data_IF_004280813243
#
_entry.id   IF_004280813243
#
_cell.length_a   1.000
_cell.length_b   1.000
_cell.length_c   1.000
_cell.angle_alpha   90.00
_cell.angle_beta   90.00
_cell.angle_gamma   90.00
#
_symmetry.space_group_name_H-M   'P 1'
#
loop_
_entity.id
_entity.type
_entity.pdbx_description
1 polymer ?
#
# COMPACT_ATOMS: atom_id res chain seq x y z
N UNK A 1 -23.81 5.48 -21.05
CA UNK A 1 -22.44 5.20 -22.39
C UNK A 1 -21.32 6.04 -22.35
N UNK A 2 -20.45 5.63 -21.03
CA UNK A 2 -18.94 6.07 -20.56
C UNK A 2 -17.61 5.15 -21.17
N UNK A 3 -18.03 5.04 -22.50
CA UNK A 3 -16.52 4.44 -22.04
C UNK A 3 -15.34 5.30 -23.25
N UNK A 4 -14.66 5.91 -22.22
CA UNK A 4 -13.37 6.99 -22.43
C UNK A 4 -12.44 6.32 -21.34
N UNK A 5 -11.57 5.51 -21.58
CA UNK A 5 -10.04 5.96 -21.63
C UNK A 5 -9.09 5.49 -20.19
N UNK A 6 -9.62 4.14 -20.22
CA UNK A 6 -8.86 3.97 -18.88
C UNK A 6 -7.86 2.50 -19.15
N UNK A 7 -7.17 2.38 -20.14
CA UNK A 7 -6.15 1.32 -20.97
C UNK A 7 -5.68 1.01 -19.53
N UNK A 8 -5.00 1.27 -18.64
CA UNK A 8 -4.39 0.91 -17.27
C UNK A 8 -5.16 -0.60 -16.94
N UNK A 9 -4.91 -1.47 -16.92
CA UNK A 9 -5.19 -2.86 -16.31
C UNK A 9 -4.70 -2.36 -14.74
N UNK A 10 -5.79 -3.00 -14.00
CA UNK A 10 -5.63 -2.78 -12.83
C UNK A 10 -4.57 -3.36 -11.68
N UNK A 11 -3.73 -4.34 -12.56
CA UNK A 11 -2.38 -3.97 -11.69
C UNK A 11 -1.88 -3.04 -11.81
N UNK A 12 -1.22 -2.77 -12.92
CA UNK A 12 -0.79 -1.36 -13.28
C UNK A 12 -0.93 0.01 -12.28
N UNK A 13 -1.67 -0.35 -12.31
CA UNK A 13 -2.71 1.30 -10.99
C UNK A 13 -2.45 1.10 -9.68
N UNK A 14 -2.77 -0.26 -9.58
CA UNK A 14 -2.03 -0.82 -7.76
C UNK A 14 -0.41 -0.67 -7.67
N UNK A 15 0.58 -0.14 -8.65
CA UNK A 15 1.70 -0.49 -8.96
C UNK A 15 2.04 0.68 -8.91
N UNK A 16 1.76 1.64 -9.62
CA UNK A 16 1.48 2.79 -9.97
C UNK A 16 1.41 3.58 -8.75
N UNK A 17 0.06 3.03 -7.90
CA UNK A 17 -0.17 3.63 -6.71
C UNK A 17 0.50 3.53 -5.90
N UNK A 18 1.37 2.79 -5.76
CA UNK A 18 2.52 2.27 -4.64
C UNK A 18 3.40 3.03 -4.66
N UNK A 19 4.20 3.11 -6.19
CA UNK A 19 5.17 3.64 -6.60
C UNK A 19 5.22 5.35 -6.36
N UNK A 20 4.15 6.50 -6.74
CA UNK A 20 3.59 7.33 -6.37
C UNK A 20 3.62 7.51 -4.64
N UNK A 21 3.06 6.66 -3.86
CA UNK A 21 3.45 6.63 -2.56
C UNK A 21 4.84 6.54 -1.75
N UNK A 22 5.42 5.58 -2.50
CA UNK A 22 7.29 5.36 -2.44
C UNK A 22 7.65 6.99 -2.70
N UNK A 23 7.23 7.76 -3.35
CA UNK A 23 8.10 8.99 -4.29
C UNK A 23 7.53 10.08 -3.21
N UNK A 24 5.99 10.13 -2.70
CA UNK A 24 6.09 11.25 -2.00
C UNK A 24 6.61 11.02 -0.50
N UNK A 25 6.89 9.85 -0.35
CA UNK A 25 7.67 9.96 1.04
C UNK A 25 9.00 9.97 1.11
N UNK A 26 9.46 9.42 -0.15
CA UNK A 26 10.64 9.88 -0.54
C UNK A 26 11.40 11.25 -0.41
N UNK A 27 10.56 11.85 -1.03
CA UNK A 27 10.45 13.73 -1.22
C UNK A 27 10.09 14.30 0.30
N UNK A 28 9.29 13.78 0.90
CA UNK A 28 9.00 14.20 2.25
C UNK A 28 10.31 13.80 3.37
N UNK A 29 11.11 12.68 2.58
CA UNK A 29 12.27 13.02 3.52
C UNK A 29 13.78 13.35 3.26
N UNK A 30 13.67 14.45 2.29
CA UNK A 30 15.04 14.89 1.78
C UNK A 30 15.28 16.18 2.44
N UNK A 31 16.30 15.94 3.28
CA UNK A 31 16.70 16.93 3.96
C UNK A 31 16.26 16.98 5.43
N UNK A 32 15.98 16.00 5.89
CA UNK A 32 15.64 15.46 6.70
C UNK A 32 15.20 13.76 7.54
N UNK A 33 17.06 13.78 7.58
CA UNK A 33 17.22 12.34 7.77
C UNK A 33 16.48 11.74 9.10
N UNK A 34 15.88 12.05 10.32
CA UNK A 34 15.15 12.01 11.11
C UNK A 34 13.21 11.33 11.05
N UNK A 35 13.27 11.36 9.33
CA UNK A 35 11.59 10.82 8.87
C UNK A 35 11.99 9.83 7.97
N UNK A 36 13.44 9.44 7.65
CA UNK A 36 13.46 8.13 6.97
C UNK A 36 13.05 6.68 7.35
N UNK A 37 12.97 6.54 8.85
CA UNK A 37 12.41 5.34 9.68
C UNK A 37 10.72 5.83 9.67
N UNK A 38 10.20 6.57 9.73
CA UNK A 38 8.97 7.14 9.91
C UNK A 38 8.40 6.95 8.32
N UNK A 39 9.01 7.29 7.46
CA UNK A 39 8.50 7.12 6.20
C UNK A 39 8.98 5.44 5.69
N UNK A 40 9.63 4.78 6.48
CA UNK A 40 9.34 3.38 5.58
C UNK A 40 8.19 2.77 7.01
N UNK A 41 7.89 2.80 8.04
CA UNK A 41 7.20 2.56 8.74
C UNK A 41 5.95 2.81 8.50
N UNK A 42 5.25 4.16 7.52
CA UNK A 42 3.84 4.29 7.05
C UNK A 42 4.25 3.38 5.86
N UNK A 43 5.26 3.56 4.45
CA UNK A 43 5.01 2.71 3.56
C UNK A 43 5.26 1.30 3.69
N UNK A 44 5.96 0.65 4.86
CA UNK A 44 5.26 -0.77 4.68
C UNK A 44 4.14 -1.42 6.10
N UNK A 45 3.26 -0.74 6.92
CA UNK A 45 2.36 -0.52 7.51
C UNK A 45 1.57 0.07 6.57
N UNK A 46 1.23 0.56 5.54
CA UNK A 46 -0.24 1.40 5.14
C UNK A 46 -0.01 1.36 3.96
N UNK A 47 1.05 1.47 2.86
CA UNK A 47 1.06 1.63 1.53
C UNK A 47 0.87 0.11 1.24
N UNK A 48 2.19 -0.98 1.55
CA UNK A 48 2.20 -2.43 0.91
C UNK A 48 1.12 -3.36 1.17
N UNK A 49 0.07 -3.11 2.77
CA UNK A 49 -1.02 -3.91 2.79
C UNK A 49 -2.23 -3.89 2.03
N UNK A 50 -2.35 -2.09 1.62
CA UNK A 50 -3.53 -1.53 0.86
C UNK A 50 -3.33 -2.09 -0.15
N UNK A 51 -1.59 -2.18 -1.29
CA UNK A 51 -1.71 -2.75 -2.53
C UNK A 51 -2.11 -4.23 -2.54
N UNK A 52 -1.58 -4.57 -1.83
CA UNK A 52 -2.25 -6.18 -1.27
C UNK A 52 -2.85 -6.53 -1.42
N UNK A 53 -3.52 -6.04 -0.79
CA UNK A 53 -5.39 -6.35 -0.20
C UNK A 53 -6.07 -5.85 -2.26
N UNK A 54 -5.24 -4.78 -1.94
CA UNK A 54 -6.10 -4.46 -3.68
C UNK A 54 -5.68 -6.13 -4.87
N UNK A 55 -5.08 -6.02 -4.82
CA UNK A 55 -4.15 -7.11 -5.46
C UNK A 55 -4.91 -8.36 -5.36
N UNK A 56 -4.90 -8.93 -4.17
CA UNK A 56 -5.99 -10.00 -3.83
C UNK A 56 -7.49 -10.00 -4.68
N UNK A 57 -7.81 -9.05 -4.33
CA UNK A 57 -9.32 -8.30 -4.45
C UNK A 57 -9.54 -8.42 -6.07
N UNK A 58 -8.00 -8.06 -6.66
CA UNK A 58 -8.31 -8.55 -8.52
C UNK A 58 -8.04 -9.67 -8.81
N UNK A 59 -7.21 -10.55 -8.16
CA UNK A 59 -7.44 -11.81 -8.32
C UNK A 59 -8.58 -12.39 -8.10
N UNK A 60 -9.43 -11.74 -7.20
CA UNK A 60 -11.16 -12.92 -6.83
C UNK A 60 -10.69 -13.42 -5.54
N UNK A 61 -9.89 -13.39 -4.77
CA UNK A 61 -9.31 -14.47 -3.57
C UNK A 61 -9.78 -13.44 -2.36
N UNK A 62 -10.17 -12.38 -2.68
CA UNK A 62 -11.05 -11.36 -1.12
C UNK A 62 -12.08 -10.74 -1.99
N UNK A 63 -13.27 -11.07 -1.26
CA UNK A 63 -14.53 -10.40 -1.86
C UNK A 63 -15.05 -9.00 -1.14
N UNK A 64 -15.62 -8.73 -1.93
CA UNK A 64 -16.11 -6.74 -1.67
C UNK A 64 -16.40 -6.50 -0.59
N UNK A 65 -16.93 -7.42 0.30
CA UNK A 65 -17.66 -6.85 1.54
C UNK A 65 -16.17 -7.75 2.68
N UNK A 66 -15.09 -8.10 2.48
CA UNK A 66 -13.88 -8.54 3.26
C UNK A 66 -12.62 -7.95 2.97
N UNK A 67 -12.97 -6.90 2.01
CA UNK A 67 -11.66 -6.50 1.46
C UNK A 67 -11.28 -5.24 2.42
N UNK A 68 -12.41 -4.88 3.27
CA UNK A 68 -12.25 -3.92 4.26
C UNK A 68 -11.59 -4.22 5.60
N UNK A 69 -12.03 -5.33 6.00
CA UNK A 69 -11.31 -6.08 7.17
C UNK A 69 -10.06 -6.81 6.86
N UNK A 70 -9.81 -7.36 5.27
CA UNK A 70 -9.03 -7.61 5.33
C UNK A 70 -7.32 -6.77 4.90
N UNK A 71 -8.00 -5.51 4.93
CA UNK A 71 -6.60 -4.57 5.07
C UNK A 71 -6.50 -3.95 6.14
N UNK A 72 -7.52 -3.91 7.26
CA UNK A 72 -7.42 -3.64 8.80
C UNK A 72 -6.45 -4.82 9.12
N UNK A 73 -6.71 -5.92 8.92
CA UNK A 73 -6.03 -7.32 9.15
C UNK A 73 -4.32 -7.07 9.05
N UNK A 74 -4.82 -6.81 7.57
CA UNK A 74 -2.92 -6.91 7.43
C UNK A 74 -2.20 -5.88 7.72
N UNK A 75 -2.82 -4.64 8.03
CA UNK A 75 -2.06 -3.60 8.51
C UNK A 75 -1.87 -4.17 9.94
N UNK A 76 -2.60 -4.58 10.75
CA UNK A 76 -2.01 -5.14 12.07
C UNK A 76 -0.79 -5.87 12.20
N UNK A 77 -0.76 -6.92 11.31
CA UNK A 77 0.43 -7.94 10.69
C UNK A 77 1.43 -7.12 10.40
N UNK A 78 1.29 -6.10 9.53
CA UNK A 78 2.65 -5.46 9.09
C UNK A 78 3.08 -4.26 10.09
N UNK A 79 1.93 -3.82 11.00
CA UNK A 79 2.33 -3.11 12.69
C UNK A 79 3.31 -4.13 13.51
N UNK A 80 2.83 -5.26 13.64
CA UNK A 80 3.71 -6.23 14.55
C UNK A 80 4.95 -6.68 13.95
N UNK A 81 4.86 -7.16 12.78
CA UNK A 81 6.09 -7.75 12.04
C UNK A 81 6.98 -6.61 11.87
N UNK A 82 6.68 -4.98 11.77
CA UNK A 82 7.61 -3.71 11.69
C UNK A 82 7.92 -3.92 12.64
N UNK A 83 7.24 -3.84 14.15
CA UNK A 83 7.94 -3.59 15.66
C UNK A 83 8.49 -4.56 16.07
N UNK A 84 8.61 -6.33 15.48
CA UNK A 84 9.55 -6.83 15.99
C UNK A 84 10.53 -6.81 14.61
N UNK A 85 10.63 -7.04 14.05
CA UNK A 85 12.07 -6.54 12.71
C UNK A 85 12.72 -5.89 13.09
N UNK A 86 12.18 -4.40 13.59
CA UNK A 86 12.72 -3.46 13.81
C UNK A 86 13.35 -2.69 15.14
N UNK A 87 12.81 -3.50 15.73
CA UNK A 87 13.51 -3.51 17.11
C UNK A 87 14.83 -3.63 17.25
#
# INVERSE_FOLDING_TARGET
>A
MTNKGNRFQQPVRITLAIVLWAFILWVLTLGMPALVPIAKAIFIVAVLPTGLVEWLRYKGLVGEKSAVPAKILLMIIATLLWYFVYR
#
